data_IF_222161719036
#
_entry.id   IF_222161719036
#
_cell.length_a   1.000
_cell.length_b   1.000
_cell.length_c   1.000
_cell.angle_alpha   90.00
_cell.angle_beta   90.00
_cell.angle_gamma   90.00
#
_symmetry.space_group_name_H-M   'P 1'
#
loop_
_entity.id
_entity.type
_entity.pdbx_description
1 polymer ?
#
# COMPACT_ATOMS: atom_id res chain seq x y z
N UNK A 1 2.76 10.85 -14.59
CA UNK A 1 2.83 11.34 -13.49
C UNK A 1 1.92 11.34 -12.78
N UNK A 2 0.09 10.98 -13.17
CA UNK A 2 -0.92 10.88 -12.71
C UNK A 2 -1.10 9.54 -12.61
N UNK A 3 -0.31 8.17 -13.05
CA UNK A 3 -0.83 7.13 -12.84
C UNK A 3 -1.07 6.00 -11.60
N UNK A 4 -0.19 6.47 -10.50
CA UNK A 4 0.06 6.35 -9.23
C UNK A 4 -1.15 7.04 -8.30
N UNK A 5 -1.88 7.91 -9.05
CA UNK A 5 -3.11 8.45 -7.99
C UNK A 5 -3.91 7.03 -7.48
N UNK A 6 -4.55 6.92 -6.42
CA UNK A 6 -5.51 6.43 -6.07
C UNK A 6 -4.95 4.34 -6.21
N UNK A 7 -3.45 4.43 -6.41
CA UNK A 7 -2.71 2.86 -6.24
C UNK A 7 -2.73 2.71 -4.73
N UNK A 8 -2.64 1.79 -4.51
CA UNK A 8 -1.62 0.65 -3.25
C UNK A 8 -0.63 0.63 -3.18
N UNK A 9 -0.17 1.13 -2.02
CA UNK A 9 1.02 0.28 -1.69
C UNK A 9 1.33 -0.27 -0.85
N UNK A 10 2.44 -1.12 -0.28
CA UNK A 10 2.26 -2.29 0.85
C UNK A 10 3.60 -1.42 1.94
N UNK A 11 3.91 -2.06 3.17
CA UNK A 11 5.21 -1.75 3.81
C UNK A 11 5.02 -3.19 4.60
N UNK A 12 6.27 -3.60 3.88
CA UNK A 12 6.97 -4.82 4.33
C UNK A 12 8.17 -4.69 5.66
N UNK A 13 7.64 -5.83 6.41
CA UNK A 13 8.57 -5.85 8.10
C UNK A 13 9.59 -7.01 7.74
N UNK A 14 11.08 -6.83 7.63
CA UNK A 14 11.86 -8.12 7.55
C UNK A 14 11.88 -8.40 5.95
N UNK A 15 12.83 -9.58 6.25
CA UNK A 15 12.86 -10.16 4.54
C UNK A 15 12.40 -10.97 4.33
N UNK A 16 10.81 -11.65 5.09
CA UNK A 16 10.08 -12.24 4.75
C UNK A 16 9.16 -11.83 4.48
N UNK A 17 8.81 -10.81 4.17
CA UNK A 17 8.10 -10.40 3.23
C UNK A 17 6.70 -10.02 4.19
N UNK A 18 6.37 -9.56 5.15
CA UNK A 18 4.96 -9.39 5.96
C UNK A 18 4.96 -8.14 5.94
N UNK A 19 2.97 -7.63 5.99
CA UNK A 19 2.78 -6.50 5.24
C UNK A 19 2.25 -6.00 6.32
N UNK A 20 2.49 -5.28 7.01
CA UNK A 20 2.43 -4.47 8.19
C UNK A 20 1.44 -3.40 7.87
N UNK A 21 1.82 -2.54 7.32
CA UNK A 21 0.86 -1.35 6.84
C UNK A 21 0.67 -1.36 5.28
N UNK A 22 -1.19 -1.18 4.93
CA UNK A 22 -1.32 -0.89 3.07
C UNK A 22 -1.61 0.62 3.69
N UNK A 23 -0.56 1.10 2.13
CA UNK A 23 -1.14 2.66 2.11
C UNK A 23 -2.11 2.84 0.62
N UNK A 24 -2.70 4.04 0.59
CA UNK A 24 -3.26 4.43 -0.84
C UNK A 24 -2.92 5.82 -0.95
N UNK A 25 -2.14 5.72 -2.38
CA UNK A 25 -1.64 7.12 -2.81
C UNK A 25 -3.16 8.06 -2.74
N UNK A 26 -3.28 9.20 -2.22
CA UNK A 26 -4.48 10.05 -2.41
C UNK A 26 -4.15 11.47 -2.73
N UNK A 27 -2.51 11.82 -3.19
CA UNK A 27 -2.64 12.90 -4.00
C UNK A 27 -1.07 12.95 -4.25
N UNK A 28 -0.56 12.88 -5.47
CA UNK A 28 0.86 13.13 -6.33
C UNK A 28 1.16 14.65 -6.93
N UNK A 29 1.94 14.86 -6.32
CA UNK A 29 2.36 16.48 -6.94
C UNK A 29 4.23 16.24 -7.56
N UNK A 30 4.44 17.23 -8.32
CA UNK A 30 5.46 17.30 -9.18
C UNK A 30 6.52 16.34 -8.37
N UNK A 31 7.00 16.91 -6.82
CA UNK A 31 8.05 16.61 -5.74
C UNK A 31 7.41 16.00 -4.42
N UNK A 32 6.08 15.30 -4.33
CA UNK A 32 5.87 14.65 -3.12
C UNK A 32 4.50 14.00 -3.53
N UNK A 33 4.54 12.69 -2.77
CA UNK A 33 3.61 11.97 -2.85
C UNK A 33 2.99 11.59 -1.65
N UNK A 34 1.49 11.70 -1.62
CA UNK A 34 0.66 11.70 -0.21
C UNK A 34 0.30 10.82 -0.17
N UNK A 35 0.66 9.52 0.88
CA UNK A 35 0.17 8.40 1.31
C UNK A 35 -0.39 8.16 2.59
N UNK A 36 -1.94 7.81 2.24
CA UNK A 36 -3.04 7.10 3.43
C UNK A 36 -2.74 6.24 3.89
N UNK A 37 -2.19 5.88 5.02
CA UNK A 37 -1.80 4.66 5.58
C UNK A 37 -2.91 4.02 6.64
N UNK A 38 -4.15 4.90 6.50
CA UNK A 38 -5.63 4.52 7.15
C UNK A 38 -5.64 5.12 8.65
N UNK A 39 -4.40 5.33 9.27
CA UNK A 39 -4.00 5.94 10.85
C UNK A 39 -3.57 7.39 10.54
N UNK A 40 -3.01 7.65 9.47
CA UNK A 40 -2.18 8.66 9.46
C UNK A 40 -1.80 9.06 7.57
N UNK A 41 -1.83 10.39 7.28
CA UNK A 41 -1.35 10.61 5.55
C UNK A 41 0.02 10.87 5.55
N UNK A 42 1.11 10.53 5.31
CA UNK A 42 2.70 10.69 5.13
C UNK A 42 3.07 11.34 3.64
N UNK A 43 3.43 12.37 4.06
CA UNK A 43 4.25 12.73 2.45
C UNK A 43 5.47 12.55 2.13
N UNK A 44 5.76 12.32 1.21
CA UNK A 44 7.68 11.25 0.83
C UNK A 44 7.56 12.54 -0.27
N UNK A 45 8.87 12.54 -0.73
CA UNK A 45 9.24 13.46 -1.58
C UNK A 45 9.57 12.51 -2.64
N UNK A 46 9.19 12.55 -4.12
CA UNK A 46 8.82 11.78 -5.08
C UNK A 46 10.40 10.96 -4.83
N UNK A 47 11.48 11.19 -5.02
CA UNK A 47 12.92 10.38 -5.00
C UNK A 47 12.61 9.35 -3.93
N UNK A 48 12.78 10.07 -2.81
CA UNK A 48 12.76 8.59 -1.67
C UNK A 48 11.50 7.82 -1.74
N UNK A 49 10.64 7.95 -2.63
CA UNK A 49 9.37 6.78 -2.60
C UNK A 49 9.46 5.88 -2.97
N UNK A 50 10.07 4.66 -2.19
CA UNK A 50 10.66 3.40 -2.82
C UNK A 50 9.05 2.48 -2.66
N UNK A 51 8.14 2.69 -2.81
CA UNK A 51 7.18 1.79 -2.51
C UNK A 51 6.72 1.64 -4.11
N UNK A 52 6.69 0.64 -4.50
CA UNK A 52 5.50 0.04 -5.91
C UNK A 52 4.13 0.37 -5.74
N UNK A 53 3.42 1.63 -6.39
CA UNK A 53 2.18 1.60 -6.80
C UNK A 53 1.59 0.55 -7.47
N UNK A 54 1.01 -0.15 -6.69
CA UNK A 54 -0.06 -1.33 -7.72
C UNK A 54 -1.75 -0.99 -7.39
N UNK A 55 -2.15 -1.24 -9.19
CA UNK A 55 -3.53 -1.44 -9.04
C UNK A 55 -4.36 -2.12 -7.99
N UNK A 56 -5.94 -2.25 -7.57
CA UNK A 56 -6.01 -3.51 -6.69
C UNK A 56 -6.14 -5.16 -7.12
N UNK A 57 -6.23 -5.08 -8.36
CA UNK A 57 -6.10 -6.20 -8.57
C UNK A 57 -4.77 -6.86 -8.60
N UNK A 58 -3.58 -5.96 -8.90
CA UNK A 58 -2.26 -6.54 -9.16
C UNK A 58 -2.00 -6.14 -7.69
N UNK A 59 -2.46 -5.34 -6.68
CA UNK A 59 -2.49 -5.60 -5.03
C UNK A 59 -2.77 -6.93 -4.74
N UNK A 60 -3.92 -7.22 -5.09
CA UNK A 60 -4.41 -8.79 -4.39
C UNK A 60 -3.30 -9.81 -5.32
N UNK A 61 -3.35 -10.29 -6.53
CA UNK A 61 -2.50 -10.73 -6.55
C UNK A 61 -1.39 -11.15 -6.62
N UNK A 62 -0.41 -10.08 -6.13
CA UNK A 62 0.87 -9.79 -5.57
C UNK A 62 1.10 -10.31 -4.43
N UNK A 63 0.20 -9.99 -3.44
CA UNK A 63 0.39 -10.33 -2.20
C UNK A 63 -0.91 -11.25 -1.87
N UNK A 64 -1.02 -12.63 -2.67
CA UNK A 64 -2.15 -13.38 -2.44
C UNK A 64 -0.96 -14.70 -1.45
N UNK A 65 -0.02 -14.62 -0.97
CA UNK A 65 0.89 -15.86 -0.13
C UNK A 65 1.37 -14.95 1.29
N UNK A 66 1.97 -13.46 1.15
CA UNK A 66 2.43 -13.11 2.54
C UNK A 66 1.50 -12.98 3.42
N UNK A 67 2.16 -12.88 4.84
CA UNK A 67 1.32 -12.77 5.76
C UNK A 67 1.32 -11.33 6.24
N UNK A 68 0.29 -11.38 6.62
CA UNK A 68 -0.53 -9.82 7.12
C UNK A 68 -0.20 -9.37 8.63
N UNK A 69 -0.44 -8.01 8.91
CA UNK A 69 -0.43 -8.34 10.06
C UNK A 69 -2.22 -7.53 10.54
N UNK A 70 -2.78 -8.14 11.96
CA UNK A 70 -3.77 -7.64 12.27
C UNK A 70 -4.39 -5.72 11.58
N UNK A 71 -3.93 -5.21 11.69
CA UNK A 71 -4.07 -3.92 11.62
C UNK A 71 -4.01 -3.74 9.49
N UNK A 72 -2.91 -4.30 9.52
CA UNK A 72 -3.15 -4.66 7.48
C UNK A 72 -4.67 -5.22 7.34
N UNK A 73 -4.63 -6.47 7.68
CA UNK A 73 -6.11 -7.32 7.45
C UNK A 73 -7.19 -6.53 7.66
N UNK A 74 -7.37 -5.45 8.14
CA UNK A 74 -8.37 -4.55 8.76
C UNK A 74 -8.62 -3.24 7.51
N UNK A 75 -7.22 -2.66 6.94
CA UNK A 75 -7.07 -1.90 6.57
C UNK A 75 -7.47 -2.45 4.75
N UNK A 76 -6.96 -3.61 4.97
CA UNK A 76 -7.45 -4.26 3.42
C UNK A 76 -9.16 -4.29 3.34
N UNK A 77 -9.66 -4.97 4.34
CA UNK A 77 -11.26 -4.80 4.38
C UNK A 77 -11.82 -3.70 4.37
N UNK A 78 -11.39 -2.27 5.19
CA UNK A 78 -11.70 -1.67 4.80
C UNK A 78 -11.62 -0.69 3.54
N UNK A 79 -10.40 -1.00 2.53
CA UNK A 79 -10.56 -0.87 1.51
C UNK A 79 -11.33 -1.73 0.20
N UNK A 80 -11.67 -2.75 0.51
CA UNK A 80 -12.33 -3.46 -0.33
C UNK A 80 -11.44 -4.65 -0.79
N UNK A 81 -10.02 -4.66 -0.48
CA UNK A 81 -9.42 -5.49 -1.03
C UNK A 81 -9.92 -6.89 -0.40
N UNK A 82 -9.27 -7.89 -1.82
CA UNK A 82 -9.55 -9.81 -1.35
C UNK A 82 -8.19 -10.22 -1.40
N UNK A 83 -8.10 -10.26 -0.02
CA UNK A 83 -6.79 -10.60 0.56
C UNK A 83 -7.05 -12.10 1.25
N UNK A 84 -7.13 -13.41 -0.07
CA UNK A 84 -7.58 -14.49 0.79
C UNK A 84 -5.64 -15.20 1.60
N UNK A 85 -6.13 -15.39 2.33
CA UNK A 85 -5.30 -16.39 3.49
C UNK A 85 -5.71 -17.98 3.09
N UNK A 86 -4.82 -18.88 2.34
CA UNK A 86 -5.02 -20.04 2.25
C UNK A 86 -4.57 -21.23 3.55
#
# INVERSE_FOLDING_TARGET
MSEMLNKYCAKLFGKTGFIVEIGVIKKVTNRTIHVDWGTKTWIYQNKDFIWMPLGKEEFEQKYKKPKFSEAALNRAVELGLKITYN
#
